data_IF_069918587928
#
_entry.id   IF_069918587928
#
_cell.length_a   1.000
_cell.length_b   1.000
_cell.length_c   1.000
_cell.angle_alpha   90.00
_cell.angle_beta   90.00
_cell.angle_gamma   90.00
#
_symmetry.space_group_name_H-M   'P 1'
#
loop_
_entity.id
_entity.type
_entity.pdbx_description
1 polymer ?
#
# COMPACT_ATOMS: atom_id res chain seq x y z
N UNK A 1 6.88 -2.23 20.03
CA UNK A 1 7.18 -2.43 18.46
C UNK A 1 6.19 -1.52 18.03
N UNK A 2 6.67 -0.70 17.11
CA UNK A 2 6.41 0.84 16.60
C UNK A 2 4.94 -0.11 15.62
N UNK A 3 4.03 0.12 15.38
CA UNK A 3 2.82 0.06 14.52
C UNK A 3 2.53 0.61 13.08
N UNK A 4 3.05 0.59 12.21
CA UNK A 4 2.64 1.41 10.75
C UNK A 4 2.16 0.37 10.10
N UNK A 5 1.19 1.17 9.18
CA UNK A 5 0.78 0.36 7.79
C UNK A 5 1.29 1.02 6.59
N UNK A 6 1.07 0.20 5.47
CA UNK A 6 1.08 0.31 3.99
C UNK A 6 -0.04 -0.33 3.62
N UNK A 7 -1.06 1.06 2.57
CA UNK A 7 -1.99 0.34 1.86
C UNK A 7 -2.25 0.28 0.56
N UNK A 8 -2.00 -0.54 -0.16
CA UNK A 8 -1.54 -0.48 -1.64
C UNK A 8 -3.28 -0.62 -2.33
N UNK A 9 -3.69 0.34 -3.02
CA UNK A 9 -4.76 0.58 -3.60
C UNK A 9 -4.49 0.35 -5.02
N UNK A 10 -5.82 -0.32 -5.56
CA UNK A 10 -5.60 -0.98 -7.21
C UNK A 10 -6.82 0.24 -7.50
N UNK A 11 -6.29 0.66 -8.91
CA UNK A 11 -7.77 0.99 -9.49
C UNK A 11 -8.79 0.12 -9.89
N UNK A 12 -9.66 -0.03 -10.40
CA UNK A 12 -11.09 -0.52 -10.87
C UNK A 12 -10.87 -1.80 -11.69
N UNK A 13 -9.87 -1.56 -12.79
CA UNK A 13 -9.69 -2.23 -13.74
C UNK A 13 -8.26 -3.36 -13.36
N UNK A 14 -8.09 -2.92 -11.86
CA UNK A 14 -6.62 -4.21 -11.26
C UNK A 14 -5.85 -3.78 -12.47
N UNK A 15 -5.50 -2.89 -13.36
CA UNK A 15 -4.14 -3.07 -13.79
C UNK A 15 -3.13 -1.58 -13.54
N UNK A 16 -3.97 -1.08 -12.53
CA UNK A 16 -2.91 -0.07 -11.76
C UNK A 16 -2.99 0.13 -10.16
N UNK A 17 -1.76 0.54 -9.58
CA UNK A 17 -1.92 0.79 -8.21
C UNK A 17 -1.32 2.22 -8.12
N UNK A 18 -1.50 2.46 -6.85
CA UNK A 18 -1.49 3.91 -6.50
C UNK A 18 -0.11 4.27 -5.65
N UNK A 19 1.02 4.71 -6.05
CA UNK A 19 2.21 5.23 -5.43
C UNK A 19 2.35 6.39 -5.01
N UNK A 20 3.03 6.64 -3.97
CA UNK A 20 3.77 7.99 -3.50
C UNK A 20 5.21 8.14 -3.92
N UNK A 21 5.35 9.47 -3.96
CA UNK A 21 6.79 9.60 -4.68
C UNK A 21 7.52 10.61 -3.73
N UNK A 22 8.36 9.62 -3.01
CA UNK A 22 9.49 10.54 -1.62
C UNK A 22 9.70 11.61 -2.16
N UNK A 23 9.53 12.29 -1.44
CA UNK A 23 10.14 13.86 -1.44
C UNK A 23 11.33 14.18 -1.04
N UNK A 24 11.34 13.28 0.46
CA UNK A 24 12.67 13.27 1.24
C UNK A 24 13.20 11.69 1.15
N UNK A 25 15.16 12.33 1.38
CA UNK A 25 15.35 10.79 1.80
C UNK A 25 15.19 10.31 3.24
N UNK A 26 15.69 9.14 3.38
CA UNK A 26 16.20 7.99 2.37
C UNK A 26 15.01 7.96 1.10
N UNK A 27 15.72 7.19 0.13
CA UNK A 27 14.69 7.02 -1.06
C UNK A 27 13.82 7.44 -1.65
N UNK A 28 14.86 9.36 -1.98
CA UNK A 28 13.79 10.17 -2.51
C UNK A 28 13.68 10.09 -4.04
N UNK A 29 12.39 10.39 -4.30
CA UNK A 29 12.18 10.35 -5.83
C UNK A 29 11.71 8.52 -6.12
N UNK A 30 11.92 7.74 -5.31
CA UNK A 30 11.47 6.72 -5.57
C UNK A 30 9.93 6.64 -4.89
N UNK A 31 9.06 5.13 -5.49
CA UNK A 31 7.93 4.99 -5.20
C UNK A 31 7.32 4.24 -3.69
N UNK A 32 6.68 4.57 -3.40
CA UNK A 32 6.48 3.83 -1.96
C UNK A 32 4.34 3.55 -2.09
N UNK A 33 4.22 2.96 -1.07
CA UNK A 33 2.78 3.00 -0.99
C UNK A 33 2.76 3.67 0.28
N UNK A 34 1.24 4.45 -0.03
CA UNK A 34 0.91 5.53 1.34
C UNK A 34 0.59 4.48 2.24
N UNK A 35 0.56 5.22 3.61
CA UNK A 35 0.71 4.58 4.92
C UNK A 35 0.65 6.05 5.83
N UNK A 36 0.99 5.15 7.13
CA UNK A 36 1.85 5.82 8.46
C UNK A 36 1.83 5.03 9.39
N UNK A 37 1.21 5.71 10.91
CA UNK A 37 1.63 5.39 11.96
C UNK A 37 0.16 4.96 12.48
N UNK A 38 0.05 3.97 12.98
CA UNK A 38 -1.38 3.63 14.29
C UNK A 38 -1.01 4.30 15.53
N UNK A 39 -1.73 5.12 15.38
CA UNK A 39 -2.19 6.28 16.37
C UNK A 39 -2.79 5.66 17.95
N UNK A 40 -2.50 6.39 19.16
CA UNK A 40 -2.94 5.61 20.47
C UNK A 40 -4.26 5.52 20.54
N UNK A 41 -4.94 4.43 20.53
CA UNK A 41 -6.42 4.23 20.75
C UNK A 41 -7.38 3.96 19.32
N UNK A 42 -6.71 3.89 18.22
CA UNK A 42 -7.24 3.31 17.13
C UNK A 42 -7.14 1.90 17.19
N UNK A 43 -7.90 1.36 16.43
CA UNK A 43 -7.51 -0.21 15.78
C UNK A 43 -6.36 0.26 14.65
N UNK A 44 -5.54 -1.33 14.32
CA UNK A 44 -5.31 -1.40 13.22
C UNK A 44 -6.05 -0.63 11.95
N UNK A 45 -7.10 -1.08 11.82
CA UNK A 45 -8.36 -0.93 10.63
C UNK A 45 -8.41 0.41 10.32
N UNK A 46 -8.97 1.17 11.19
CA UNK A 46 -9.12 2.52 11.67
C UNK A 46 -7.84 2.96 11.03
N UNK A 47 -6.98 3.16 11.37
CA UNK A 47 -5.29 3.82 11.09
C UNK A 47 -5.30 3.45 9.73
N UNK A 48 -5.32 2.45 9.40
CA UNK A 48 -5.33 2.49 7.60
C UNK A 48 -6.58 3.00 6.94
N UNK A 49 -7.66 3.27 7.05
CA UNK A 49 -8.40 3.99 6.87
C UNK A 49 -8.18 5.29 6.56
N UNK A 50 -7.76 6.29 7.97
CA UNK A 50 -7.91 7.22 8.48
C UNK A 50 -6.48 8.04 7.51
N UNK A 51 -4.92 6.84 7.14
CA UNK A 51 -4.11 7.37 6.81
C UNK A 51 -4.23 7.79 5.08
N UNK A 52 -5.00 6.49 4.58
CA UNK A 52 -5.53 6.65 3.24
C UNK A 52 -6.53 7.89 3.47
N UNK A 53 -7.41 8.17 3.79
CA UNK A 53 -8.12 9.46 3.59
C UNK A 53 -7.06 10.83 3.40
N UNK A 54 -5.78 10.97 5.04
CA UNK A 54 -5.54 11.98 4.87
C UNK A 54 -4.60 12.60 3.24
N UNK A 55 -3.65 11.18 3.13
CA UNK A 55 -2.96 11.32 2.06
C UNK A 55 -3.37 11.55 0.92
N UNK A 56 -4.59 10.94 0.17
CA UNK A 56 -5.00 10.40 -1.12
C UNK A 56 -6.47 10.98 -1.24
N UNK A 57 -7.39 11.16 -0.12
CA UNK A 57 -8.57 11.76 0.28
C UNK A 57 -9.34 10.35 -0.73
N UNK A 58 -9.09 9.38 -0.73
CA UNK A 58 -9.92 8.28 -0.89
C UNK A 58 -10.35 8.01 0.26
N UNK A 59 -11.75 7.58 1.03
CA UNK A 59 -12.65 7.20 1.66
C UNK A 59 -13.09 5.79 1.68
N UNK A 60 -13.55 5.52 2.80
CA UNK A 60 -14.14 4.43 3.22
C UNK A 60 -15.35 4.40 2.12
N UNK A 61 -16.08 5.26 1.78
CA UNK A 61 -17.18 5.26 0.80
C UNK A 61 -16.57 4.44 -0.89
N UNK A 62 -15.01 4.79 -0.73
CA UNK A 62 -14.73 4.51 -2.66
C UNK A 62 -13.81 3.15 -2.32
N UNK A 63 -13.84 2.29 -1.25
CA UNK A 63 -12.95 1.26 -1.08
C UNK A 63 -13.04 0.70 -0.23
N UNK A 64 -12.96 -0.82 0.37
CA UNK A 64 -12.94 -1.71 1.04
C UNK A 64 -11.54 -2.10 1.34
N UNK A 65 -11.18 -2.32 2.77
CA UNK A 65 -9.74 -2.37 3.07
C UNK A 65 -9.31 -3.82 3.50
N UNK A 66 -8.70 -4.53 2.95
CA UNK A 66 -8.71 -6.10 3.65
C UNK A 66 -6.97 -5.57 4.11
N UNK A 67 -6.85 -6.84 5.58
CA UNK A 67 -5.36 -6.83 5.91
C UNK A 67 -4.72 -8.04 5.33
N UNK A 68 -3.85 -7.94 5.01
CA UNK A 68 -3.40 -8.83 4.20
C UNK A 68 -2.15 -9.89 4.84
N UNK A 69 -1.33 -8.98 4.86
CA UNK A 69 -0.25 -9.59 5.92
C UNK A 69 1.16 -8.26 6.68
N UNK A 70 1.45 -8.49 7.72
CA UNK A 70 2.49 -7.92 8.58
C UNK A 70 4.08 -8.58 8.22
N UNK A 71 4.66 -7.22 8.19
CA UNK A 71 6.17 -7.67 8.19
C UNK A 71 6.32 -6.78 9.32
N UNK A 72 7.34 -7.72 10.42
CA UNK A 72 8.17 -7.68 11.45
C UNK A 72 9.44 -7.53 11.10
N UNK A 73 9.72 -6.59 11.37
CA UNK A 73 11.33 -5.95 11.46
C UNK A 73 11.88 -5.90 13.02
N UNK A 74 12.16 -7.08 13.35
CA UNK A 74 12.50 -6.98 15.08
C UNK A 74 13.57 -6.28 15.53
N UNK A 75 14.57 -5.59 14.70
CA UNK A 75 15.85 -4.72 14.68
C UNK A 75 15.48 -3.23 14.58
N UNK A 76 14.74 -3.10 13.78
CA UNK A 76 14.17 -1.56 14.16
C UNK A 76 13.02 -1.72 14.89
N UNK A 77 12.32 -2.28 15.94
CA UNK A 77 11.08 -2.58 16.78
C UNK A 77 9.89 -2.18 15.43
N UNK A 78 9.90 -2.21 14.21
CA UNK A 78 8.40 -2.42 13.81
C UNK A 78 7.21 -3.21 13.36
N UNK A 79 6.51 -3.10 13.30
CA UNK A 79 5.37 -4.28 12.56
C UNK A 79 4.88 -3.42 11.82
N UNK A 80 4.86 -3.90 10.40
CA UNK A 80 4.25 -2.86 9.24
C UNK A 80 2.87 -4.03 8.83
N UNK A 81 1.63 -3.40 8.54
CA UNK A 81 0.12 -3.82 8.71
C UNK A 81 0.53 -3.64 7.14
N UNK A 82 -0.15 -4.10 6.27
CA UNK A 82 -0.26 -4.33 4.77
C UNK A 82 -1.54 -4.60 4.40
N UNK A 83 -2.24 -3.24 4.09
CA UNK A 83 -3.83 -3.65 3.57
C UNK A 83 -3.72 -3.64 1.99
N UNK A 84 -4.53 -4.10 1.43
CA UNK A 84 -4.76 -3.54 0.05
C UNK A 84 -6.43 -3.11 0.11
N UNK A 85 -6.80 -2.88 -1.19
CA UNK A 85 -8.02 -2.68 -1.86
C UNK A 85 -8.13 -2.60 -2.98
N UNK A 86 -9.74 -2.74 -3.78
CA UNK A 86 -9.80 -2.13 -4.88
C UNK A 86 -10.30 -1.29 -5.23
N UNK A 87 -10.42 0.09 -5.77
CA UNK A 87 -11.57 1.10 -5.56
C UNK A 87 -12.54 0.87 -6.20
N UNK A 88 -13.95 1.21 -5.66
CA UNK A 88 -15.32 0.38 -6.13
C UNK A 88 -15.71 1.48 -7.78
N UNK A 89 -15.16 2.51 -7.74
CA UNK A 89 -15.10 3.53 -9.03
C UNK A 89 -13.99 4.94 -9.31
N UNK A 90 -13.85 5.05 -9.74
CA UNK A 90 -12.77 5.93 -10.71
C UNK A 90 -12.86 7.25 -9.15
N UNK A 91 -11.93 7.80 -8.60
CA UNK A 91 -11.91 8.94 -7.79
C UNK A 91 -10.90 10.06 -8.34
N UNK A 92 -11.03 11.46 -7.66
CA UNK A 92 -10.19 11.85 -7.76
C UNK A 92 -9.28 12.18 -6.45
N UNK A 93 -7.53 12.08 -6.71
CA UNK A 93 -7.11 12.55 -5.84
C UNK A 93 -6.31 13.89 -5.59
N UNK A 94 -6.62 13.77 -4.20
CA UNK A 94 -5.79 14.74 -3.12
C UNK A 94 -4.91 15.15 -3.06
N UNK A 95 -3.59 15.52 -3.31
CA UNK A 95 -2.00 15.00 -2.68
C UNK A 95 -2.40 15.85 -1.62
N UNK A 96 -1.79 15.50 -0.46
CA UNK A 96 -1.27 16.26 0.74
C UNK A 96 -0.02 16.53 1.00
N UNK A 97 0.98 15.80 0.81
CA UNK A 97 2.43 15.91 1.48
C UNK A 97 3.31 15.60 0.07
N UNK A 98 2.89 14.61 -0.72
CA UNK A 98 3.51 13.99 -1.63
C UNK A 98 2.79 13.35 -2.76
N UNK A 99 3.37 13.67 -3.93
CA UNK A 99 3.00 13.79 -5.09
C UNK A 99 2.44 12.22 -5.26
N UNK A 100 1.04 11.88 -6.30
CA UNK A 100 0.70 10.27 -6.23
C UNK A 100 0.49 10.04 -7.71
N UNK A 101 0.71 9.17 -7.62
CA UNK A 101 0.73 8.52 -9.51
C UNK A 101 0.41 7.28 -9.32
N UNK A 102 -0.77 6.98 -10.36
CA UNK A 102 -1.14 5.80 -10.60
C UNK A 102 -0.17 5.13 -11.73
N UNK A 103 0.13 4.10 -11.01
CA UNK A 103 1.25 2.97 -12.29
C UNK A 103 0.84 1.78 -12.76
N UNK A 104 0.97 1.61 -13.85
CA UNK A 104 1.10 0.13 -14.27
C UNK A 104 1.75 -0.97 -13.58
N UNK A 105 0.67 -2.19 -13.50
CA UNK A 105 1.40 -3.12 -12.91
C UNK A 105 1.51 -4.06 -13.94
N UNK A 106 2.92 -4.21 -14.00
CA UNK A 106 3.46 -5.34 -15.32
C UNK A 106 4.89 -5.60 -14.65
N UNK A 107 5.78 -7.07 -15.07
CA UNK A 107 6.74 -7.43 -14.66
C UNK A 107 7.92 -6.70 -15.42
N UNK A 108 7.88 -5.33 -16.00
CA UNK A 108 8.88 -4.74 -15.98
C UNK A 108 8.87 -3.53 -14.97
N UNK A 109 7.93 -3.24 -14.47
CA UNK A 109 7.51 -2.14 -13.04
C UNK A 109 8.21 -2.94 -12.43
N UNK A 110 8.00 -4.29 -12.15
CA UNK A 110 8.05 -4.68 -10.76
C UNK A 110 9.87 -5.48 -10.59
N UNK A 111 10.14 -5.10 -11.64
CA UNK A 111 11.31 -5.45 -11.70
C UNK A 111 12.63 -4.14 -12.03
N UNK A 112 12.41 -3.31 -12.01
CA UNK A 112 13.10 -1.92 -11.77
C UNK A 112 13.52 -1.53 -10.44
N UNK A 113 14.55 -0.81 -10.10
CA UNK A 113 14.89 0.00 -8.83
C UNK A 113 13.78 1.35 -8.47
N UNK A 114 12.99 1.07 -9.17
CA UNK A 114 11.95 3.29 -9.02
C UNK A 114 11.11 2.78 -7.47
N UNK A 115 11.23 1.58 -6.52
CA UNK A 115 10.65 1.16 -5.38
C UNK A 115 11.74 1.59 -4.05
N UNK A 116 11.07 1.95 -3.20
CA UNK A 116 11.70 2.64 -1.91
C UNK A 116 11.80 1.32 -1.16
N UNK A 117 12.90 1.28 -0.30
CA UNK A 117 12.64 -0.06 0.52
C UNK A 117 13.75 -0.61 -0.05
N UNK A 118 13.90 -2.40 0.53
CA UNK A 118 14.76 -3.38 0.21
C UNK A 118 13.64 -4.97 -0.83
N UNK A 119 12.80 -4.61 -2.08
CA UNK A 119 12.40 -5.09 -2.83
C UNK A 119 10.81 -5.63 -2.06
N UNK A 120 10.73 -5.47 -1.20
CA UNK A 120 9.78 -5.15 -0.10
C UNK A 120 8.06 -4.72 -1.26
N UNK A 121 8.26 -4.00 -1.85
CA UNK A 121 6.99 -3.50 -2.26
C UNK A 121 6.98 -4.50 -3.34
N UNK A 122 7.60 -4.55 -4.71
CA UNK A 122 7.18 -6.00 -5.86
C UNK A 122 6.99 -7.17 -4.86
N UNK A 123 6.94 -7.39 -4.33
CA UNK A 123 6.83 -8.83 -3.74
C UNK A 123 5.24 -8.62 -2.93
N UNK A 124 5.26 -7.56 -1.90
CA UNK A 124 3.59 -7.64 -1.56
C UNK A 124 2.76 -7.53 -3.02
N UNK A 125 3.51 -6.51 -3.92
CA UNK A 125 2.18 -6.67 -5.05
C UNK A 125 1.91 -7.84 -5.83
N UNK A 126 2.88 -8.99 -5.56
CA UNK A 126 3.17 -10.22 -6.74
C UNK A 126 2.02 -11.18 -5.83
N UNK A 127 2.70 -11.01 -4.34
CA UNK A 127 1.66 -11.60 -3.45
C UNK A 127 0.09 -12.10 -3.10
N UNK A 128 0.01 -10.04 -3.11
CA UNK A 128 -1.45 -9.72 -3.48
C UNK A 128 -2.44 -10.36 -4.55
N UNK A 129 -1.43 -10.26 -5.93
CA UNK A 129 -1.94 -10.98 -7.52
C UNK A 129 -2.36 -12.24 -7.28
N UNK A 130 -1.43 -12.91 -7.00
CA UNK A 130 -1.27 -14.49 -6.58
C UNK A 130 -2.65 -14.75 -5.82
N UNK A 131 -2.61 -14.47 -4.79
CA UNK A 131 -3.92 -14.37 -3.45
C UNK A 131 -5.59 -14.03 -4.76
N UNK A 132 -5.86 -12.98 -5.38
CA UNK A 132 -6.33 -12.13 -6.18
C UNK A 132 -6.69 -13.57 -7.16
N UNK A 133 -5.70 -13.82 -7.79
CA UNK A 133 -6.09 -14.98 -8.94
C UNK A 133 -6.12 -15.89 -8.50
N UNK A 134 -6.07 -16.68 -7.25
CA UNK A 134 -6.26 -18.15 -6.75
C UNK A 134 -7.49 -18.20 -5.87
N UNK A 135 -8.07 -16.91 -5.74
CA UNK A 135 -9.04 -17.26 -4.21
C UNK A 135 -8.18 -17.12 -3.31
N UNK A 136 -8.35 -18.17 -2.47
CA UNK A 136 -7.83 -18.27 -1.53
C UNK A 136 -6.61 -18.08 -1.18
N UNK A 137 -5.70 -18.18 -1.89
CA UNK A 137 -4.66 -18.30 -1.84
C UNK A 137 -3.53 -19.24 -0.73
N UNK A 138 -4.07 -19.43 0.20
CA UNK A 138 -3.32 -20.23 1.44
C UNK A 138 -2.95 -21.51 0.96
N UNK A 139 -3.72 -22.29 -0.11
CA UNK A 139 -3.98 -23.22 -0.58
C UNK A 139 -2.80 -23.57 -1.62
N UNK A 140 -2.08 -22.58 -2.11
CA UNK A 140 -1.16 -22.59 -3.19
C UNK A 140 0.62 -23.15 -2.30
N UNK A 141 0.47 -23.05 -1.14
CA UNK A 141 1.80 -23.15 -0.39
C UNK A 141 2.27 -24.44 -0.29
#
# INVERSE_FOLDING_TARGET
>A
MRKLNLVVVFNNSLDKALFCIRAKEPYKGLYNFVGGKVENGETNDEAAYRELFEETGISSNDIELDHFMDLNYFKYENNIQVYYGILKHNVDLVEEKNKLEWVTINEELLNNNKFAGNYNIPHIIRQIKVYLKNGTGIDKY
#
